data_IF_035055348766
#
_entry.id   IF_035055348766
#
_cell.length_a   1.000
_cell.length_b   1.000
_cell.length_c   1.000
_cell.angle_alpha   90.00
_cell.angle_beta   90.00
_cell.angle_gamma   90.00
#
_symmetry.space_group_name_H-M   'P 1'
#
loop_
_entity.id
_entity.type
_entity.pdbx_description
1 polymer ?
#
# COMPACT_ATOMS: atom_id res chain seq x y z
N UNK A 1 6.97 15.05 -9.80
CA UNK A 1 6.00 13.84 -9.74
C UNK A 1 6.61 13.09 -8.66
N UNK A 2 5.57 11.91 -8.26
CA UNK A 2 6.54 10.99 -7.72
C UNK A 2 6.99 10.20 -8.74
N UNK A 3 7.77 8.90 -8.39
CA UNK A 3 8.10 7.80 -8.85
C UNK A 3 6.87 6.39 -8.87
N UNK A 4 7.16 5.34 -9.50
CA UNK A 4 5.65 4.43 -9.03
C UNK A 4 5.35 4.09 -7.63
N UNK A 5 7.06 3.74 -7.35
CA UNK A 5 7.27 2.91 -5.61
C UNK A 5 6.90 4.83 -4.50
N UNK A 6 7.19 5.23 -4.91
CA UNK A 6 7.38 6.54 -4.10
C UNK A 6 5.26 6.83 -4.19
N UNK A 7 4.97 6.62 -5.14
CA UNK A 7 3.06 6.62 -5.23
C UNK A 7 2.51 5.90 -4.51
N UNK A 8 3.03 4.43 -4.84
CA UNK A 8 2.53 2.92 -4.13
C UNK A 8 2.72 3.25 -2.51
N UNK A 9 3.85 3.53 -1.93
CA UNK A 9 4.63 3.78 -0.39
C UNK A 9 3.06 4.92 -0.03
N UNK A 10 3.11 5.99 -0.52
CA UNK A 10 2.06 6.70 -0.24
C UNK A 10 0.50 6.57 0.06
N UNK A 11 0.32 6.09 -0.96
CA UNK A 11 -1.27 4.87 -0.82
C UNK A 11 -1.21 3.98 -0.20
N UNK A 12 -0.06 3.56 0.01
CA UNK A 12 -0.07 2.15 1.40
C UNK A 12 -0.02 3.10 2.41
N UNK A 13 0.93 3.87 2.89
CA UNK A 13 0.66 4.61 3.98
C UNK A 13 -0.53 5.45 4.36
N UNK A 14 -1.24 6.26 3.76
CA UNK A 14 -2.65 6.72 3.74
C UNK A 14 -3.99 5.41 4.33
N UNK A 15 -3.51 4.39 3.37
CA UNK A 15 -4.37 3.20 3.88
C UNK A 15 -4.51 2.86 5.54
N UNK A 16 -3.02 2.66 5.87
CA UNK A 16 -2.32 2.37 7.31
C UNK A 16 -2.91 3.26 7.87
N UNK A 17 -2.96 4.57 7.68
CA UNK A 17 -3.67 5.59 8.44
C UNK A 17 -4.99 5.50 8.97
N UNK A 18 -5.48 5.39 8.12
CA UNK A 18 -6.70 5.20 7.74
C UNK A 18 -7.37 3.91 8.24
N UNK A 19 -6.47 2.74 8.51
CA UNK A 19 -7.05 1.78 9.35
C UNK A 19 -6.66 1.54 10.78
N UNK A 20 -5.58 3.14 11.27
CA UNK A 20 -5.72 2.91 13.13
C UNK A 20 -6.83 3.67 13.18
N UNK A 21 -7.39 4.87 12.56
CA UNK A 21 -8.92 5.49 13.27
C UNK A 21 -10.17 4.97 12.78
N UNK A 22 -10.09 3.82 12.11
CA UNK A 22 -11.34 3.63 11.51
C UNK A 22 -11.65 2.59 11.65
N UNK A 23 -12.00 1.70 13.02
CA UNK A 23 -12.12 0.19 13.02
C UNK A 23 -13.12 -0.77 11.94
N UNK A 24 -13.91 -0.06 11.02
CA UNK A 24 -14.13 -0.43 9.26
C UNK A 24 -13.03 -0.36 8.52
N UNK A 25 -12.13 0.06 8.22
CA UNK A 25 -11.26 -0.34 7.68
C UNK A 25 -9.85 -0.86 8.09
N UNK A 26 -9.64 -1.86 7.78
CA UNK A 26 -9.02 -2.84 7.55
C UNK A 26 -7.26 -2.77 7.66
N UNK A 27 -6.62 -3.01 8.35
CA UNK A 27 -5.13 -2.74 8.49
C UNK A 27 -5.00 -3.77 7.23
N UNK A 28 -3.07 -4.06 6.65
CA UNK A 28 -2.50 -4.95 6.34
C UNK A 28 -2.39 -5.84 7.30
N UNK A 29 -2.06 -7.08 7.34
CA UNK A 29 -1.58 -8.08 7.67
C UNK A 29 -0.68 -9.11 7.40
N UNK A 30 0.81 -8.56 7.63
CA UNK A 30 2.07 -9.06 7.67
C UNK A 30 1.96 -10.58 8.13
N UNK A 31 1.17 -10.88 9.22
CA UNK A 31 1.42 -12.16 9.36
C UNK A 31 0.61 -13.50 8.38
N UNK A 32 -0.76 -13.20 8.20
CA UNK A 32 -1.20 -13.78 7.28
C UNK A 32 -1.18 -13.22 5.71
N UNK A 33 -0.26 -12.48 5.15
CA UNK A 33 -0.05 -11.78 4.05
C UNK A 33 -1.24 -11.33 3.34
N UNK A 34 -1.50 -10.55 4.28
CA UNK A 34 -3.26 -9.81 3.70
C UNK A 34 -2.58 -7.99 3.18
N UNK A 35 -2.98 -7.83 2.45
CA UNK A 35 -2.29 -6.79 1.64
C UNK A 35 -3.70 -5.84 1.13
N UNK A 36 -3.56 -4.28 1.12
CA UNK A 36 -4.59 -3.75 0.15
C UNK A 36 -3.95 -4.30 -1.26
N UNK A 37 -5.26 -3.82 -2.23
CA UNK A 37 -4.93 -4.25 -3.76
C UNK A 37 -4.90 -2.44 -4.38
N UNK A 38 -3.75 -2.90 -5.14
CA UNK A 38 -3.46 -1.46 -5.87
C UNK A 38 -3.62 -1.45 -7.50
N UNK A 39 -3.79 -0.61 -8.23
CA UNK A 39 -4.10 -0.54 -9.61
C UNK A 39 -3.05 0.70 -10.01
N UNK A 40 -2.25 0.58 -10.85
CA UNK A 40 -1.75 1.58 -11.62
C UNK A 40 -2.19 2.59 -12.69
N UNK A 41 -2.54 3.87 -13.44
CA UNK A 41 -3.31 4.09 -14.28
C UNK A 41 -2.47 4.70 -15.23
N UNK A 42 -2.09 4.47 -16.04
CA UNK A 42 -1.30 5.01 -16.94
C UNK A 42 -2.00 5.69 -18.74
N UNK A 43 -1.35 6.26 -18.95
CA UNK A 43 -1.72 6.07 -20.96
C UNK A 43 -1.57 5.07 -21.47
N UNK A 44 -1.17 3.99 -20.91
CA UNK A 44 -1.03 2.79 -21.71
C UNK A 44 -2.43 1.88 -21.36
N UNK A 45 -2.81 1.96 -19.90
CA UNK A 45 -4.44 1.57 -19.48
C UNK A 45 -4.30 1.92 -17.98
N UNK A 46 -4.98 0.10 -17.57
CA UNK A 46 -4.68 0.16 -15.75
C UNK A 46 -4.49 -1.33 -16.06
N UNK A 47 -3.95 -1.51 -14.82
CA UNK A 47 -2.86 -2.68 -14.71
C UNK A 47 -2.96 -2.65 -12.93
N UNK A 48 -2.95 -4.13 -12.47
CA UNK A 48 -3.22 -3.85 -11.12
C UNK A 48 -1.64 -3.99 -10.63
N UNK A 49 -1.01 -3.82 -9.41
CA UNK A 49 -0.10 -3.37 -9.05
C UNK A 49 0.43 -4.73 -8.01
N UNK A 50 1.57 -5.29 -8.69
CA UNK A 50 1.61 -6.63 -8.08
C UNK A 50 2.10 -6.63 -6.25
N UNK A 51 1.55 -7.99 -5.91
CA UNK A 51 0.71 -7.83 -4.74
C UNK A 51 2.82 -7.61 -3.77
N UNK A 52 3.91 -8.06 -4.43
CA UNK A 52 5.14 -7.94 -3.73
C UNK A 52 5.40 -6.40 -3.51
N UNK A 53 5.38 -6.07 -4.55
CA UNK A 53 5.37 -4.23 -4.69
C UNK A 53 4.81 -3.86 -3.25
N UNK A 54 3.29 -4.09 -3.06
CA UNK A 54 2.60 -3.70 -2.12
C UNK A 54 3.11 -4.15 -0.91
N UNK A 55 3.73 -5.83 -0.85
CA UNK A 55 4.37 -6.17 0.46
C UNK A 55 5.18 -4.89 0.74
N UNK A 56 6.36 -4.96 -0.25
CA UNK A 56 7.67 -3.99 0.61
C UNK A 56 6.95 -2.68 0.71
N UNK A 57 6.51 -2.47 0.14
CA UNK A 57 5.77 -0.74 0.35
C UNK A 57 5.26 -0.98 2.02
N UNK A 58 4.23 -1.69 2.61
CA UNK A 58 4.09 -2.34 3.89
C UNK A 58 4.98 -2.22 4.62
N UNK A 59 5.74 -2.83 4.22
CA UNK A 59 7.24 -3.38 5.24
C UNK A 59 8.02 -1.86 5.32
N UNK A 60 8.26 -1.12 4.36
CA UNK A 60 9.07 -0.17 4.36
C UNK A 60 8.27 0.93 5.23
N UNK A 61 6.78 1.12 5.27
CA UNK A 61 5.93 2.11 6.06
C UNK A 61 6.21 1.43 7.55
N UNK A 62 5.71 0.41 8.09
CA UNK A 62 5.87 -0.05 9.44
C UNK A 62 7.07 0.07 9.95
N UNK A 63 8.34 -0.28 8.92
CA UNK A 63 9.36 -0.01 9.68
C UNK A 63 10.16 1.18 9.67
N UNK A 64 9.65 2.53 9.02
CA UNK A 64 9.69 3.71 9.42
C UNK A 64 9.17 4.51 10.60
N UNK A 65 8.26 3.75 11.07
CA UNK A 65 6.90 4.13 12.16
C UNK A 65 7.42 3.31 13.51
N UNK A 66 8.40 2.15 13.23
CA UNK A 66 9.25 1.41 14.76
C UNK A 66 9.74 2.95 15.32
#
# INVERSE_FOLDING_TARGET
GLSREQAIRAAVEALLDASEDDVATGGPSVYRRIFPIALAVTSSGADEVPEAEVEAAVIAVLEERA
#
